data_IF_741166431763
#
_entry.id   IF_741166431763
#
_cell.length_a   1.000
_cell.length_b   1.000
_cell.length_c   1.000
_cell.angle_alpha   90.00
_cell.angle_beta   90.00
_cell.angle_gamma   90.00
#
_symmetry.space_group_name_H-M   'P 1'
#
loop_
_entity.id
_entity.type
_entity.pdbx_description
1 polymer ?
#
# COMPACT_ATOMS: atom_id res chain seq x y z
N UNK A 1 21.83 16.17 -10.31
CA UNK A 1 20.97 15.53 -10.59
C UNK A 1 19.90 15.77 -9.79
N UNK A 2 18.55 15.70 -10.72
CA UNK A 2 17.35 15.90 -10.01
C UNK A 2 17.30 14.42 -9.20
N UNK A 3 16.46 15.04 -8.25
CA UNK A 3 15.75 13.76 -7.45
C UNK A 3 14.66 13.10 -8.55
N UNK A 4 14.42 11.73 -7.86
CA UNK A 4 13.21 11.31 -8.53
C UNK A 4 11.90 11.72 -8.17
N UNK A 5 10.52 11.99 -9.23
CA UNK A 5 9.72 12.50 -9.29
C UNK A 5 8.87 11.30 -9.21
N UNK A 6 7.48 11.51 -8.11
CA UNK A 6 6.09 10.36 -7.90
C UNK A 6 5.34 11.33 -8.45
N UNK A 7 4.59 10.57 -9.07
CA UNK A 7 2.83 10.72 -9.32
C UNK A 7 2.13 9.82 -8.34
N UNK A 8 1.39 10.35 -7.44
CA UNK A 8 0.57 10.10 -6.20
C UNK A 8 -0.73 9.93 -7.25
N UNK A 9 -1.14 8.52 -7.13
CA UNK A 9 -3.18 8.55 -7.60
C UNK A 9 -3.53 7.56 -6.23
N UNK A 10 -4.69 8.63 -5.25
CA UNK A 10 -5.17 8.00 -4.57
C UNK A 10 -6.96 7.88 -4.53
N UNK A 11 -6.96 6.84 -3.80
CA UNK A 11 -8.49 6.76 -4.04
C UNK A 11 -9.02 6.75 -2.54
N UNK A 12 -9.77 8.08 -2.10
CA UNK A 12 -10.63 8.53 -1.10
C UNK A 12 -11.42 8.02 -0.66
N UNK A 13 -12.21 7.09 -1.32
CA UNK A 13 -13.01 6.25 -0.88
C UNK A 13 -11.83 4.82 0.27
N UNK A 14 -11.45 4.51 -0.45
CA UNK A 14 -10.69 3.40 0.34
C UNK A 14 -9.35 3.82 1.27
N UNK A 15 -8.79 4.95 0.78
CA UNK A 15 -7.95 5.65 1.79
C UNK A 15 -8.62 7.05 2.18
N UNK A 16 -9.19 6.91 3.10
CA UNK A 16 -9.96 8.84 3.08
C UNK A 16 -8.23 9.37 3.95
N UNK A 17 -8.85 10.80 4.32
CA UNK A 17 -8.23 11.32 5.46
C UNK A 17 -8.34 10.93 6.30
N UNK A 18 -7.75 10.59 7.37
CA UNK A 18 -7.88 10.43 8.98
C UNK A 18 -8.76 11.84 9.57
N UNK A 19 -10.19 11.79 10.35
CA UNK A 19 -10.80 12.56 10.93
C UNK A 19 -9.72 14.30 11.35
N UNK A 20 -8.55 13.72 12.02
CA UNK A 20 -7.41 14.44 12.77
C UNK A 20 -7.19 15.37 12.19
N UNK A 21 -6.82 15.06 10.65
CA UNK A 21 -5.86 15.58 9.79
C UNK A 21 -6.68 16.35 8.61
N UNK A 22 -5.70 17.08 8.27
CA UNK A 22 -6.32 17.88 6.92
C UNK A 22 -5.29 17.83 5.60
N UNK A 23 -5.78 17.95 4.42
CA UNK A 23 -5.46 17.53 2.97
C UNK A 23 -3.52 18.09 3.26
N UNK A 24 -3.29 19.10 3.61
CA UNK A 24 -2.13 20.07 3.28
C UNK A 24 -1.16 18.70 4.37
N UNK A 25 -1.60 18.67 5.95
CA UNK A 25 -0.73 17.88 6.72
C UNK A 25 -0.32 16.06 6.02
N UNK A 26 -1.66 16.18 5.11
CA UNK A 26 -1.45 14.62 4.61
C UNK A 26 -0.56 14.40 3.62
N UNK A 27 -0.36 15.97 2.81
CA UNK A 27 0.76 15.84 1.54
C UNK A 27 1.99 16.04 2.08
N UNK A 28 2.19 16.93 3.48
CA UNK A 28 3.33 17.11 3.85
C UNK A 28 4.19 15.58 4.16
N UNK A 29 2.56 14.81 5.13
CA UNK A 29 3.48 13.33 5.48
C UNK A 29 3.77 12.47 3.90
N UNK A 30 3.22 12.66 3.31
CA UNK A 30 3.40 11.86 2.05
C UNK A 30 5.13 12.23 1.44
N UNK A 31 4.85 13.71 1.40
CA UNK A 31 6.27 14.42 0.54
C UNK A 31 7.72 14.13 1.23
N UNK A 32 7.36 14.06 2.80
CA UNK A 32 8.03 13.52 4.19
C UNK A 32 8.47 11.81 3.57
N UNK A 33 7.47 10.99 3.58
CA UNK A 33 7.97 9.83 3.55
C UNK A 33 9.21 9.40 2.24
N UNK A 34 8.52 10.02 1.44
CA UNK A 34 8.69 9.82 -0.11
C UNK A 34 10.56 10.50 0.22
N UNK A 35 10.74 11.19 0.62
CA UNK A 35 11.99 11.85 0.46
C UNK A 35 13.06 11.27 1.56
N UNK A 36 12.35 10.37 2.90
CA UNK A 36 13.42 9.31 3.41
C UNK A 36 13.47 8.27 2.20
N UNK A 37 12.83 7.77 1.25
CA UNK A 37 13.18 6.76 0.33
C UNK A 37 13.98 7.68 -0.43
N UNK A 38 14.98 8.76 -0.71
CA UNK A 38 15.41 9.42 -1.95
C UNK A 38 14.21 9.70 -3.20
N UNK A 39 12.99 9.82 -2.94
CA UNK A 39 12.13 10.91 -4.04
C UNK A 39 12.13 11.96 -3.71
N UNK A 40 13.17 13.06 -3.94
CA UNK A 40 13.05 14.06 -3.39
C UNK A 40 12.85 15.46 -4.74
N UNK A 41 12.40 14.48 -5.77
CA UNK A 41 11.53 15.06 -7.33
C UNK A 41 10.16 16.06 -7.31
N UNK A 42 9.98 15.94 -8.03
CA UNK A 42 8.67 16.83 -8.24
C UNK A 42 7.20 16.32 -7.94
N UNK A 43 6.52 16.25 -6.22
CA UNK A 43 5.47 15.84 -6.63
C UNK A 43 3.81 16.10 -7.28
N UNK A 44 3.55 15.50 -7.65
CA UNK A 44 2.25 15.42 -8.12
C UNK A 44 1.02 14.52 -7.56
N UNK A 45 0.03 14.99 -6.62
CA UNK A 45 -1.07 14.24 -6.51
C UNK A 45 -2.17 14.28 -6.95
N UNK A 46 -2.70 13.40 -7.41
CA UNK A 46 -3.91 12.71 -8.09
C UNK A 46 -5.08 12.20 -7.01
N UNK A 47 -6.23 12.88 -6.47
CA UNK A 47 -7.60 12.29 -5.62
C UNK A 47 -8.24 12.16 -6.40
N UNK A 48 -9.28 10.61 -5.48
CA UNK A 48 -10.24 10.14 -6.71
C UNK A 48 -11.22 10.24 -5.80
N UNK A 49 -12.35 11.04 -6.03
CA UNK A 49 -13.57 10.71 -5.03
C UNK A 49 -15.20 10.53 -5.81
N UNK A 50 -16.17 10.13 -5.03
CA UNK A 50 -17.22 9.76 -5.26
C UNK A 50 -17.87 11.21 -5.14
N UNK A 51 -17.98 11.81 -6.75
CA UNK A 51 -19.17 13.07 -6.79
C UNK A 51 -20.01 13.18 -6.16
N UNK A 52 -20.90 11.84 -5.44
CA UNK A 52 -22.14 11.70 -5.36
C UNK A 52 -22.09 12.01 -3.59
N UNK A 53 -20.93 11.58 -3.44
CA UNK A 53 -20.59 11.75 -2.08
C UNK A 53 -20.22 13.00 -1.41
N UNK A 54 -19.29 13.62 -2.26
CA UNK A 54 -18.51 14.49 -2.30
C UNK A 54 -18.72 15.69 -2.91
N UNK A 55 -20.03 16.58 -3.22
CA UNK A 55 -20.74 17.73 -4.23
C UNK A 55 -20.60 19.25 -3.54
N UNK A 56 -19.38 19.31 -2.39
CA UNK A 56 -19.21 19.85 -1.32
C UNK A 56 -17.85 21.19 -2.22
N UNK A 57 -18.61 22.43 -2.74
CA UNK A 57 -17.04 23.41 -3.34
C UNK A 57 -16.14 23.47 -1.78
N UNK A 58 -16.55 23.96 -1.01
CA UNK A 58 -15.65 23.69 0.06
C UNK A 58 -14.69 22.66 0.60
N UNK A 59 -15.11 21.42 0.63
CA UNK A 59 -14.58 20.30 0.37
C UNK A 59 -13.60 20.53 -0.77
N UNK A 60 -13.86 20.51 -1.82
CA UNK A 60 -12.72 20.17 -2.99
C UNK A 60 -11.64 21.51 -2.92
N UNK A 61 -12.40 22.63 -2.54
CA UNK A 61 -11.00 23.48 -2.41
C UNK A 61 -10.21 23.41 -1.68
N UNK A 62 -10.16 22.39 -0.19
CA UNK A 62 -9.33 22.66 0.90
C UNK A 62 -8.68 21.07 0.18
N UNK A 63 -8.55 20.58 -0.66
CA UNK A 63 -8.00 19.59 -1.38
C UNK A 63 -6.49 20.63 -2.59
N UNK A 64 -7.84 21.09 -3.43
CA UNK A 64 -6.73 22.06 -4.47
C UNK A 64 -5.66 23.21 -3.49
N UNK A 65 -6.15 24.02 -2.78
CA UNK A 65 -5.57 24.81 -1.56
C UNK A 65 -4.10 24.06 -1.20
N UNK A 66 -4.35 22.44 -1.04
CA UNK A 66 -3.51 21.75 -0.63
C UNK A 66 -1.84 21.11 -1.76
N UNK A 67 -2.34 21.48 -3.27
CA UNK A 67 -1.78 20.54 -4.26
C UNK A 67 -2.14 19.96 -4.73
N UNK A 68 -3.52 19.06 -3.99
CA UNK A 68 -4.13 18.00 -4.56
C UNK A 68 -5.27 18.38 -5.75
N UNK A 69 -5.02 17.64 -7.22
CA UNK A 69 -5.78 16.91 -8.18
C UNK A 69 -6.91 16.76 -7.86
N UNK A 70 -7.70 17.08 -7.70
CA UNK A 70 -9.19 16.41 -7.12
C UNK A 70 -10.06 16.15 -8.50
N UNK A 71 -10.16 14.21 -8.85
CA UNK A 71 -10.68 14.10 -10.36
C UNK A 71 -11.92 13.11 -9.53
N UNK A 72 -12.64 14.17 -10.02
CA UNK A 72 -14.35 13.23 -9.79
C UNK A 72 -14.62 11.97 -10.50
N UNK A 73 -15.41 10.68 -9.90
CA UNK A 73 -15.34 9.66 -10.51
C UNK A 73 -16.54 9.33 -10.13
N UNK A 74 -17.81 8.40 -10.25
CA UNK A 74 -19.03 7.93 -10.12
C UNK A 74 -18.37 6.48 -9.61
N UNK A 75 -19.54 6.07 -8.54
CA UNK A 75 -19.18 5.46 -7.46
C UNK A 75 -18.73 3.83 -8.09
N UNK A 76 -18.84 3.55 -9.05
CA UNK A 76 -18.32 1.91 -10.04
C UNK A 76 -17.41 2.62 -10.89
N UNK A 77 -17.31 3.62 -11.71
CA UNK A 77 -16.20 4.40 -12.50
C UNK A 77 -15.45 4.91 -12.35
N UNK A 78 -14.96 5.42 -10.62
CA UNK A 78 -13.86 5.67 -10.25
C UNK A 78 -12.50 4.92 -10.35
N UNK A 79 -12.98 4.01 -10.11
CA UNK A 79 -12.04 2.75 -10.33
C UNK A 79 -11.26 2.32 -11.36
N UNK A 80 -12.23 2.48 -12.53
CA UNK A 80 -11.89 2.48 -13.86
C UNK A 80 -10.97 3.39 -14.16
N UNK A 81 -11.37 4.94 -13.93
CA UNK A 81 -11.17 6.23 -14.15
C UNK A 81 -9.70 6.23 -13.92
N UNK A 82 -9.33 6.07 -12.70
CA UNK A 82 -8.24 5.58 -11.58
C UNK A 82 -7.34 4.81 -12.71
N UNK A 83 -7.98 3.60 -13.13
CA UNK A 83 -6.48 2.69 -13.77
C UNK A 83 -6.42 3.21 -15.24
N UNK A 84 -6.74 4.02 -15.78
CA UNK A 84 -7.11 4.70 -17.00
C UNK A 84 -6.36 5.62 -17.24
N UNK A 85 -5.92 6.80 -15.82
CA UNK A 85 -5.47 7.58 -15.52
C UNK A 85 -4.19 7.19 -15.17
N UNK A 86 -3.38 6.23 -14.71
CA UNK A 86 -2.36 5.44 -14.14
C UNK A 86 -1.71 4.76 -15.63
N UNK A 87 -2.80 4.31 -16.40
CA UNK A 87 -2.07 3.49 -18.62
C UNK A 87 -1.51 5.15 -18.57
N UNK A 88 -2.32 5.64 -18.98
CA UNK A 88 -1.80 6.93 -19.58
C UNK A 88 -1.06 7.64 -19.21
N UNK A 89 -0.80 7.93 -17.98
CA UNK A 89 0.18 8.73 -17.20
C UNK A 89 1.83 6.92 -17.50
N UNK A 90 1.52 6.01 -17.77
CA UNK A 90 2.55 5.47 -17.97
C UNK A 90 2.88 5.81 -19.60
N UNK A 91 1.88 6.02 -20.52
CA UNK A 91 2.10 6.09 -21.97
C UNK A 91 2.78 7.44 -22.16
N UNK A 92 2.39 8.93 -21.75
CA UNK A 92 2.88 10.21 -22.09
C UNK A 92 4.16 10.41 -20.98
N UNK A 93 4.93 9.73 -20.31
CA UNK A 93 5.73 9.86 -18.86
C UNK A 93 7.20 9.33 -19.97
N UNK A 94 8.04 9.86 -20.25
CA UNK A 94 9.26 8.85 -20.89
C UNK A 94 10.00 8.27 -18.75
N UNK A 95 10.67 7.38 -18.64
CA UNK A 95 11.82 7.22 -18.08
C UNK A 95 11.83 8.20 -17.07
N UNK A 96 11.42 8.03 -15.70
CA UNK A 96 12.38 9.32 -14.88
C UNK A 96 10.53 9.79 -13.33
N UNK A 97 9.97 9.29 -13.97
CA UNK A 97 8.75 9.22 -12.86
C UNK A 97 8.57 7.71 -12.10
N UNK A 98 8.03 7.98 -10.99
CA UNK A 98 7.49 6.09 -10.19
C UNK A 98 6.25 6.68 -9.75
N UNK A 99 5.36 5.82 -9.68
CA UNK A 99 4.13 5.44 -8.95
C UNK A 99 3.65 5.19 -7.40
N UNK A 100 2.90 6.03 -7.14
CA UNK A 100 2.87 6.02 -5.67
C UNK A 100 1.30 5.91 -5.68
N UNK A 101 0.63 4.54 -5.45
CA UNK A 101 -0.70 4.09 -5.62
C UNK A 101 -1.53 4.09 -4.27
N UNK A 102 -2.44 5.01 -4.03
CA UNK A 102 -2.69 4.68 -2.97
C UNK A 102 -4.24 4.06 -2.64
N UNK A 103 -4.53 2.95 -2.90
CA UNK A 103 -6.01 2.04 -2.55
C UNK A 103 -6.17 1.12 -1.89
N UNK A 104 -7.14 0.17 -1.66
CA UNK A 104 -7.47 -0.98 -1.00
C UNK A 104 -7.58 -1.53 -2.38
N UNK A 105 -6.47 -2.50 -2.97
CA UNK A 105 -7.29 -3.86 -3.99
C UNK A 105 -8.34 -4.42 -3.51
N UNK A 106 -9.34 -4.49 -4.67
CA UNK A 106 -10.57 -5.21 -4.28
C UNK A 106 -10.48 -6.11 -5.64
N UNK A 107 -9.63 -5.49 -6.70
CA UNK A 107 -10.16 -6.06 -7.89
C UNK A 107 -8.49 -7.14 -8.63
N UNK A 108 -8.79 -8.31 -9.09
CA UNK A 108 -7.32 -8.47 -9.57
C UNK A 108 -6.85 -8.04 -10.05
N UNK A 109 -8.08 -7.40 -11.52
CA UNK A 109 -7.53 -6.58 -12.92
C UNK A 109 -7.24 -5.01 -12.40
N UNK A 110 -6.70 -4.66 -11.66
CA UNK A 110 -6.51 -3.54 -11.44
C UNK A 110 -4.65 -3.97 -10.71
N UNK A 111 -4.22 -4.91 -10.24
CA UNK A 111 -3.34 -4.80 -9.64
C UNK A 111 -2.34 -5.96 -11.02
N UNK A 112 -3.39 -6.44 -12.27
CA UNK A 112 -2.79 -6.96 -13.16
C UNK A 112 -2.26 -5.54 -14.16
N UNK A 113 -3.08 -4.48 -14.17
CA UNK A 113 -2.49 -3.41 -14.81
C UNK A 113 -1.69 -2.91 -14.05
N UNK A 114 -1.11 -2.96 -12.67
CA UNK A 114 -0.37 -2.70 -12.30
C UNK A 114 1.36 -3.13 -12.66
N UNK A 115 1.28 -4.37 -12.85
CA UNK A 115 2.17 -5.04 -13.31
C UNK A 115 2.60 -5.02 -14.28
N UNK A 116 1.38 -4.71 -15.30
CA UNK A 116 2.42 -4.19 -16.82
C UNK A 116 2.68 -2.71 -16.87
N UNK A 117 3.34 -1.83 -15.72
CA UNK A 117 3.54 -0.71 -15.58
C UNK A 117 5.34 -1.42 -15.15
N UNK A 118 5.59 -2.13 -14.48
CA UNK A 118 7.31 -2.70 -14.21
C UNK A 118 8.32 -3.19 -15.18
N UNK A 119 7.53 -3.92 -16.17
CA UNK A 119 8.11 -4.61 -17.70
C UNK A 119 8.64 -2.97 -18.22
N UNK A 120 8.03 -2.19 -17.94
CA UNK A 120 8.04 -1.21 -19.24
C UNK A 120 9.04 -0.02 -17.65
N UNK A 121 9.50 -0.36 -17.09
CA UNK A 121 10.86 0.20 -16.20
C UNK A 121 10.46 1.48 -15.31
N UNK A 122 9.22 1.64 -14.68
CA UNK A 122 8.56 1.93 -13.98
C UNK A 122 8.54 1.34 -12.55
N UNK A 123 8.77 1.70 -11.61
CA UNK A 123 8.69 1.94 -10.10
C UNK A 123 7.22 2.25 -9.41
N UNK A 124 7.02 0.93 -8.89
CA UNK A 124 5.13 1.02 -8.50
C UNK A 124 5.29 0.76 -6.75
N UNK A 125 4.97 2.00 -6.05
CA UNK A 125 4.71 1.52 -5.00
C UNK A 125 3.30 1.74 -4.49
N UNK A 126 2.70 0.50 -3.66
CA UNK A 126 1.80 0.50 -3.49
C UNK A 126 1.28 0.80 -2.22
N UNK A 127 0.33 1.82 -1.57
CA UNK A 127 -0.07 2.10 0.02
C UNK A 127 -1.55 1.70 -0.13
N UNK A 128 -1.72 0.84 0.76
CA UNK A 128 -2.79 -0.25 1.19
C UNK A 128 -3.03 0.13 2.67
N UNK A 129 -4.66 0.12 3.03
CA UNK A 129 -5.33 -0.18 4.44
C UNK A 129 -5.40 -1.67 4.74
N UNK A 130 -5.23 -1.60 6.08
CA UNK A 130 -4.41 -2.87 6.71
C UNK A 130 -5.38 -4.11 6.37
N UNK A 131 -5.37 -5.52 6.10
CA UNK A 131 -5.78 -6.81 6.00
C UNK A 131 -5.59 -7.49 4.50
N UNK A 132 -5.49 -7.35 3.83
CA UNK A 132 -5.10 -8.04 2.59
C UNK A 132 -3.97 -8.01 1.68
N UNK A 133 -2.96 -6.72 2.21
CA UNK A 133 -2.39 -6.41 1.59
C UNK A 133 -1.03 -6.93 1.17
N UNK A 134 -0.46 -7.71 1.75
CA UNK A 134 0.54 -9.04 1.47
C UNK A 134 0.03 -10.39 0.77
N UNK A 135 -0.89 -10.54 -0.07
CA UNK A 135 -1.20 -11.65 -0.79
C UNK A 135 0.54 -11.86 -1.95
N UNK A 136 0.32 -12.86 -2.07
CA UNK A 136 1.85 -13.22 -2.84
C UNK A 136 1.52 -12.16 -4.29
N UNK A 137 -0.18 -12.66 -4.62
CA UNK A 137 -0.49 -11.72 -6.06
C UNK A 137 -0.03 -10.59 -5.81
N UNK A 138 -0.25 -9.57 -5.02
CA UNK A 138 -0.07 -8.19 -4.93
C UNK A 138 1.67 -7.91 -4.85
N UNK A 139 1.98 -8.52 -4.20
CA UNK A 139 3.75 -8.52 -3.95
C UNK A 139 4.55 -8.85 -5.76
N UNK A 140 3.79 -9.62 -5.91
CA UNK A 140 4.20 -9.61 -7.21
C UNK A 140 4.15 -8.82 -8.85
N UNK A 141 2.92 -7.96 -8.23
CA UNK A 141 2.13 -7.28 -9.06
C UNK A 141 3.18 -5.73 -8.91
N UNK A 142 3.71 -5.20 -8.02
CA UNK A 142 4.22 -3.91 -7.57
C UNK A 142 5.76 -4.29 -7.24
N UNK A 143 6.20 -3.11 -6.91
CA UNK A 143 7.74 -2.74 -6.24
C UNK A 143 7.43 -3.12 -4.99
N UNK A 144 6.71 -2.36 -4.88
CA UNK A 144 7.07 -2.32 -2.70
C UNK A 144 5.87 -2.11 -2.30
N UNK A 145 5.58 -2.48 -1.27
CA UNK A 145 4.16 -1.88 -0.69
C UNK A 145 4.08 -1.58 0.72
N UNK A 146 3.49 -0.48 0.79
CA UNK A 146 3.49 0.30 2.12
C UNK A 146 2.07 0.35 2.83
N UNK A 147 2.19 0.52 4.18
CA UNK A 147 0.80 0.76 4.58
C UNK A 147 0.90 1.78 4.87
N UNK A 148 -0.92 2.46 4.21
CA UNK A 148 -1.85 3.98 3.99
C UNK A 148 -1.35 4.13 5.39
N UNK A 149 -2.08 3.56 6.34
CA UNK A 149 -2.22 3.93 7.70
C UNK A 149 -0.97 5.28 8.14
N UNK A 150 0.11 4.60 8.17
CA UNK A 150 1.54 4.93 8.08
C UNK A 150 2.24 6.04 7.53
N UNK A 151 2.00 5.66 6.55
CA UNK A 151 2.15 7.10 5.42
C UNK A 151 1.22 8.26 5.69
N UNK A 152 -0.04 8.09 5.49
CA UNK A 152 -0.73 9.18 5.44
C UNK A 152 -0.89 9.85 6.62
N UNK A 153 -0.66 9.25 7.72
CA UNK A 153 -0.97 10.08 9.39
C UNK A 153 0.86 10.37 10.01
N UNK A 154 1.75 9.21 9.80
CA UNK A 154 2.86 10.26 10.50
C UNK A 154 3.80 10.22 9.75
N UNK A 155 3.65 10.28 8.53
CA UNK A 155 4.73 10.67 7.61
C UNK A 155 6.22 9.20 7.93
N UNK A 156 5.74 7.94 7.66
CA UNK A 156 6.55 6.95 8.19
C UNK A 156 6.40 6.02 7.44
N UNK A 157 7.25 4.86 7.04
CA UNK A 157 7.69 4.43 6.16
C UNK A 157 7.54 2.45 6.71
N UNK A 158 6.35 2.26 6.91
CA UNK A 158 5.71 0.74 7.29
C UNK A 158 5.78 0.37 5.99
N UNK A 159 7.18 -0.49 5.45
CA UNK A 159 7.58 -0.57 3.94
C UNK A 159 6.88 -2.75 4.34
N UNK A 160 5.97 -2.85 3.68
CA UNK A 160 5.79 -4.31 3.76
C UNK A 160 6.56 -4.80 2.73
N UNK A 161 7.71 -4.29 1.37
CA UNK A 161 8.01 -5.81 0.72
C UNK A 161 9.27 -6.17 1.63
N UNK A 162 9.89 -5.32 2.72
CA UNK A 162 10.88 -6.24 2.79
C UNK A 162 10.56 -7.37 3.63
N UNK A 163 11.45 -8.41 2.94
CA UNK A 163 11.08 -10.08 3.45
C UNK A 163 9.53 -10.61 3.34
N UNK A 164 9.78 -10.91 1.92
CA UNK A 164 9.17 -12.13 1.25
C UNK A 164 9.60 -12.92 2.21
N UNK A 165 9.26 -13.65 3.17
CA UNK A 165 9.81 -15.40 3.75
C UNK A 165 9.71 -16.07 2.45
N UNK A 166 10.26 -16.05 1.37
CA UNK A 166 10.12 -17.00 0.31
C UNK A 166 10.70 -18.19 0.76
N UNK A 167 11.71 -17.71 1.94
CA UNK A 167 12.44 -19.45 2.43
C UNK A 167 11.86 -18.94 4.04
N UNK A 168 11.17 -19.39 4.93
CA UNK A 168 11.55 -19.75 6.27
C UNK A 168 12.91 -20.17 6.91
N UNK A 169 13.70 -20.43 6.02
CA UNK A 169 14.95 -21.35 6.79
C UNK A 169 15.78 -19.60 7.05
N UNK A 170 15.61 -18.32 6.21
CA UNK A 170 16.08 -17.86 6.19
C UNK A 170 15.95 -16.84 8.52
N UNK A 171 15.01 -17.74 8.78
CA UNK A 171 15.16 -17.23 10.05
C UNK A 171 15.26 -18.32 11.27
N UNK A 172 16.10 -18.18 12.14
CA UNK A 172 16.18 -19.25 13.07
C UNK A 172 15.53 -19.02 14.33
N UNK A 173 15.15 -17.99 14.37
CA UNK A 173 14.43 -18.13 15.57
C UNK A 173 12.65 -17.01 15.80
N UNK A 174 11.65 -17.32 16.49
CA UNK A 174 10.92 -16.87 16.32
C UNK A 174 10.94 -15.20 16.85
N UNK A 175 12.03 -14.68 17.52
CA UNK A 175 12.49 -13.40 17.95
C UNK A 175 12.72 -12.53 16.33
N UNK A 176 13.74 -13.55 15.81
CA UNK A 176 14.08 -12.73 14.60
C UNK A 176 12.55 -12.20 13.44
N UNK A 177 11.90 -13.30 13.52
CA UNK A 177 10.28 -12.91 12.78
C UNK A 177 9.72 -12.04 13.37
N UNK A 178 9.98 -11.58 14.73
CA UNK A 178 9.65 -10.19 15.37
C UNK A 178 9.66 -8.99 14.59
N UNK A 179 10.75 -9.22 13.65
CA UNK A 179 11.45 -7.86 12.97
C UNK A 179 10.42 -7.81 12.08
N UNK A 180 9.27 -8.06 11.61
CA UNK A 180 8.32 -8.59 10.24
C UNK A 180 7.53 -7.30 11.52
N UNK A 181 7.31 -7.27 12.46
CA UNK A 181 6.36 -6.69 12.69
C UNK A 181 4.79 -7.25 13.17
N UNK A 182 4.17 -6.61 13.62
CA UNK A 182 2.65 -6.63 14.14
C UNK A 182 1.81 -7.30 12.68
N UNK A 183 1.57 -6.09 11.62
CA UNK A 183 1.05 -6.25 10.57
C UNK A 183 1.54 -7.49 9.61
N UNK A 184 2.56 -7.54 9.42
CA UNK A 184 3.37 -8.67 8.70
C UNK A 184 2.89 -9.88 9.28
N UNK A 185 3.51 -10.49 10.06
CA UNK A 185 2.66 -11.71 11.26
C UNK A 185 1.25 -11.78 11.15
N UNK A 186 0.45 -11.17 11.17
CA UNK A 186 -1.02 -11.00 10.90
C UNK A 186 -1.16 -11.99 9.41
N UNK A 187 -0.68 -11.38 8.48
CA UNK A 187 -1.04 -11.45 7.39
C UNK A 187 -0.39 -12.91 6.66
N UNK A 188 0.71 -12.84 7.33
CA UNK A 188 1.49 -14.43 7.22
C UNK A 188 0.83 -15.51 7.59
N UNK A 189 -0.16 -15.29 8.80
CA UNK A 189 -0.41 -16.48 9.72
C UNK A 189 -1.72 -16.74 9.08
N UNK A 190 -2.66 -15.92 8.76
CA UNK A 190 -3.76 -15.84 8.01
C UNK A 190 -3.88 -16.30 6.17
N UNK A 191 -3.20 -15.78 5.45
CA UNK A 191 -2.79 -16.63 4.37
C UNK A 191 -2.32 -18.46 4.43
N UNK A 192 -1.78 -18.32 5.36
CA UNK A 192 -1.92 -20.16 5.68
C UNK A 192 -2.73 -20.67 6.68
N UNK A 193 -4.08 -19.96 7.29
CA UNK A 193 -5.19 -20.09 7.41
C UNK A 193 -4.99 -20.54 8.73
N UNK A 194 -4.45 -19.64 9.66
CA UNK A 194 -3.45 -19.95 10.92
C UNK A 194 -4.13 -18.48 11.86
N UNK A 195 -4.50 -18.69 13.10
CA UNK A 195 -5.12 -17.60 13.80
C UNK A 195 -4.07 -16.64 13.92
N UNK A 196 -4.86 -15.52 13.78
CA UNK A 196 -3.30 -14.52 14.23
C UNK A 196 -3.61 -13.70 15.32
N UNK A 197 -4.43 -14.03 16.07
CA UNK A 197 -4.78 -12.91 17.34
C UNK A 197 -3.43 -13.24 18.10
N UNK A 198 -3.56 -12.32 19.34
CA UNK A 198 -2.74 -12.27 19.69
C UNK A 198 -1.75 -11.26 20.03
N UNK A 199 -0.12 -11.28 21.01
CA UNK A 199 0.83 -10.06 21.05
C UNK A 199 1.79 -10.77 19.88
N UNK A 200 2.64 -9.52 19.16
CA UNK A 200 3.56 -9.72 18.23
C UNK A 200 4.56 -11.00 18.31
N UNK A 201 4.96 -11.39 19.83
CA UNK A 201 5.92 -12.56 20.02
C UNK A 201 4.74 -14.03 19.86
N UNK A 202 3.52 -13.97 19.80
CA UNK A 202 2.71 -15.06 19.80
C UNK A 202 2.68 -15.05 18.56
N UNK A 203 2.44 -14.39 17.71
CA UNK A 203 2.28 -14.49 16.22
C UNK A 203 3.70 -15.04 15.96
N UNK A 204 4.83 -14.39 15.95
CA UNK A 204 5.77 -15.08 15.62
C UNK A 204 6.52 -16.68 15.93
N UNK A 205 5.96 -16.59 17.30
CA UNK A 205 5.75 -18.28 17.30
C UNK A 205 4.90 -19.06 16.76
N UNK A 206 3.68 -18.80 16.92
CA UNK A 206 2.80 -19.16 15.99
C UNK A 206 3.49 -19.42 14.61
N UNK A 207 4.12 -18.63 13.68
CA UNK A 207 4.16 -18.41 12.20
C UNK A 207 5.91 -19.27 12.56
N UNK A 208 6.55 -19.51 13.33
CA UNK A 208 7.67 -20.48 13.38
C UNK A 208 7.48 -21.75 13.42
N UNK A 209 6.54 -22.18 14.52
CA UNK A 209 6.15 -23.60 14.07
C UNK A 209 6.27 -24.26 12.87
N UNK A 210 5.96 -23.76 11.59
CA UNK A 210 5.47 -24.32 10.32
C UNK A 210 6.90 -24.80 9.98
N UNK A 211 8.10 -24.53 10.96
CA UNK A 211 9.43 -24.83 10.31
C UNK A 211 9.48 -26.19 10.65
N UNK A 212 9.22 -26.85 11.63
CA UNK A 212 9.14 -27.91 12.11
C UNK A 212 8.05 -28.51 12.27
N UNK A 213 6.36 -28.02 11.70
CA UNK A 213 5.41 -28.44 11.50
C UNK A 213 4.74 -28.53 10.70
N UNK A 214 4.58 -29.41 9.47
CA UNK A 214 3.00 -28.85 8.94
C UNK A 214 2.38 -28.69 9.07
N UNK A 215 1.14 -27.74 8.36
CA UNK A 215 -0.41 -27.01 9.10
C UNK A 215 -0.87 -28.05 8.94
N UNK A 216 -1.28 -28.98 8.43
CA UNK A 216 -1.94 -30.58 8.31
C UNK A 216 -2.09 -30.62 10.14
N UNK A 217 -0.51 -31.21 10.58
CA UNK A 217 -0.19 -31.63 11.48
C UNK A 217 -0.21 -30.66 13.20
N UNK A 218 -0.72 -29.56 12.46
CA UNK A 218 -0.68 -28.69 13.85
C UNK A 218 -2.41 -28.82 14.30
N UNK A 219 -2.41 -28.66 15.47
CA UNK A 219 -3.53 -28.59 16.52
C UNK A 219 -4.57 -27.17 16.22
N UNK A 220 -6.24 -28.03 16.31
CA UNK A 220 -6.97 -26.98 15.66
C UNK A 220 -7.21 -25.56 16.53
N UNK A 221 -6.65 -25.41 17.56
CA UNK A 221 -6.24 -24.02 18.23
C UNK A 221 -5.52 -23.17 17.49
N UNK A 222 -4.18 -23.49 16.41
CA UNK A 222 -3.91 -22.54 16.15
C UNK A 222 -4.33 -21.96 14.25
N UNK A 223 -4.83 -22.90 13.55
CA UNK A 223 -5.96 -22.96 12.65
C UNK A 223 -7.17 -22.31 12.66
N UNK A 224 -7.56 -21.81 11.63
CA UNK A 224 -8.90 -20.92 11.24
C UNK A 224 -9.98 -22.13 11.10
#
# INVERSE_FOLDING_TARGET
MSGKSVVVFWCLKDCPIPESLNPGLVCANIKKSLEKKGYDGLLSVKAYYDKETFSDELFAKKYRDAGIDLIPGGKTARDYKMMWDIVLCGVDNVKGIDFLVILKPVEPEFLLTLSYLEPRGYNVILASPDKEVASEFVLRSVSSVWLSTSLLEQGDLDELSNIRITNFDDFNSPQELEALGTVRLKIELQSRRMKCGGTLQARAARLFLLKSTPLDKLPKKFKC
#
